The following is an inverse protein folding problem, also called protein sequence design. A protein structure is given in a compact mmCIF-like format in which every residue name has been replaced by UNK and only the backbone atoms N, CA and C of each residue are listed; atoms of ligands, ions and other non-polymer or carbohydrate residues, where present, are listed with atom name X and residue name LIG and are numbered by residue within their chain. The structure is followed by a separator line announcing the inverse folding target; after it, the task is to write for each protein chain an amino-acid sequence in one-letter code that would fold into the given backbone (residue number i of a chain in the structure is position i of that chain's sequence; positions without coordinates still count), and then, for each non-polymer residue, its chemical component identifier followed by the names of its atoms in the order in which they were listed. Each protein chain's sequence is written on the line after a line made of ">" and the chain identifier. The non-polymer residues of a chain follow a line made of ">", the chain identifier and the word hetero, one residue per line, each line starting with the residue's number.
data_IF_416150153192
#
_entry.id   IF_416150153192
#
_cell.length_a   1.000
_cell.length_b   1.000
_cell.length_c   1.000
_cell.angle_alpha   90.00
_cell.angle_beta   90.00
_cell.angle_gamma   90.00
#
_symmetry.space_group_name_H-M   'P 1'
#
loop_
_entity.id
_entity.type
_entity.pdbx_description
1 polymer ?
#
# COMPACT_ATOMS: atom_id res chain seq x y z
N UNK A 1 13.28 -9.29 12.17
CA UNK A 1 11.88 -8.31 11.96
C UNK A 1 11.31 -9.26 11.01
N UNK A 2 11.11 -10.09 11.56
CA UNK A 2 9.42 -11.26 10.98
C UNK A 2 8.72 -10.43 10.79
N UNK A 3 7.88 -10.45 9.92
CA UNK A 3 6.48 -10.13 9.80
C UNK A 3 5.78 -10.76 9.18
N UNK A 4 4.34 -10.84 9.54
CA UNK A 4 3.02 -11.31 9.02
C UNK A 4 2.24 -10.80 8.33
N UNK A 5 1.90 -11.23 7.30
CA UNK A 5 1.00 -10.31 6.21
C UNK A 5 -1.01 -10.74 7.55
N UNK A 6 -1.98 -9.86 7.84
CA UNK A 6 -2.70 -9.78 8.23
C UNK A 6 -4.09 -9.50 7.70
N UNK A 7 -3.91 -9.26 6.13
CA UNK A 7 -4.84 -8.93 4.93
C UNK A 7 -4.40 -8.84 3.65
N UNK A 8 -4.88 -9.06 2.86
CA UNK A 8 -5.04 -8.94 1.14
C UNK A 8 -6.30 -8.30 1.25
N UNK A 9 -6.50 -7.30 0.04
CA UNK A 9 -7.54 -6.71 -0.37
C UNK A 9 -7.14 -6.10 -2.02
N UNK A 10 -8.37 -6.47 -2.99
CA UNK A 10 -8.31 -6.27 -4.05
C UNK A 10 -8.91 -4.76 -4.56
N UNK A 11 -8.65 -3.94 -5.20
CA UNK A 11 -8.76 -2.38 -5.55
C UNK A 11 -8.76 -2.44 -6.89
N UNK A 12 -9.74 -1.24 -7.55
CA UNK A 12 -9.32 -0.83 -8.56
C UNK A 12 -9.00 1.06 -7.99
N UNK A 13 -7.65 0.79 -9.01
CA UNK A 13 -6.88 2.46 -8.67
C UNK A 13 -7.73 3.44 -8.70
N UNK A 14 -8.98 3.91 -9.76
CA UNK A 14 -9.59 4.75 -9.52
C UNK A 14 -10.42 4.74 -8.82
N UNK A 15 -10.91 3.60 -8.36
CA UNK A 15 -12.05 3.41 -7.07
C UNK A 15 -11.69 4.05 -5.96
N UNK A 16 -10.20 3.73 -5.35
CA UNK A 16 -9.55 4.38 -4.04
C UNK A 16 -10.29 5.23 -3.42
N UNK A 17 -11.17 5.12 -2.00
CA UNK A 17 -11.24 6.15 -1.44
C UNK A 17 -11.08 5.36 -0.29
N UNK A 18 -10.67 6.48 0.68
CA UNK A 18 -10.32 6.44 1.62
C UNK A 18 -8.82 5.16 2.85
N UNK A 19 -8.84 4.11 1.84
CA UNK A 19 -8.12 3.29 2.27
C UNK A 19 -6.25 3.56 1.92
N UNK A 20 -6.51 4.77 1.32
CA UNK A 20 -5.20 5.65 0.54
C UNK A 20 -4.57 5.88 2.11
N UNK A 21 -5.35 6.34 3.32
CA UNK A 21 -4.91 6.94 4.65
C UNK A 21 -4.26 5.88 5.31
N UNK A 22 -3.86 4.78 4.77
CA UNK A 22 -3.62 3.54 5.21
C UNK A 22 -1.63 3.66 5.45
N UNK A 23 -1.02 4.38 4.52
CA UNK A 23 0.18 3.82 4.62
C UNK A 23 1.33 5.53 4.59
N UNK A 24 0.61 6.54 5.21
CA UNK A 24 0.91 7.74 5.78
C UNK A 24 0.98 8.54 4.56
N UNK A 25 0.99 8.43 3.23
CA UNK A 25 0.39 9.27 2.75
C UNK A 25 -0.59 10.39 3.16
N UNK A 26 -0.30 11.50 2.75
CA UNK A 26 -1.53 12.55 2.94
C UNK A 26 -3.39 12.87 2.11
N UNK A 27 -2.85 11.39 0.76
CA UNK A 27 -3.98 12.00 0.01
C UNK A 27 -3.91 10.93 -1.07
N UNK A 28 -5.13 10.50 -1.70
CA UNK A 28 -5.15 9.27 -2.64
C UNK A 28 -4.39 9.92 -3.88
N UNK A 29 -4.09 11.00 -4.37
CA UNK A 29 -3.48 11.54 -5.45
C UNK A 29 -1.63 11.46 -5.43
N UNK A 30 -1.47 11.62 -4.02
CA UNK A 30 0.39 11.41 -3.89
C UNK A 30 0.32 10.16 -4.07
N UNK A 31 -0.41 9.15 -3.68
CA UNK A 31 -0.47 7.50 -3.51
C UNK A 31 -0.44 7.37 -4.99
N UNK A 32 -1.05 7.63 -5.79
CA UNK A 32 -1.42 7.23 -7.62
C UNK A 32 0.12 7.69 -8.26
N UNK A 33 0.68 9.09 -8.07
CA UNK A 33 1.80 9.79 -8.83
C UNK A 33 2.82 8.95 -8.27
N UNK A 34 2.79 7.97 -6.79
CA UNK A 34 4.22 7.29 -6.28
C UNK A 34 3.79 5.97 -7.81
N UNK A 35 2.59 5.50 -7.33
CA UNK A 35 2.93 4.27 -7.67
C UNK A 35 3.03 4.51 -9.75
N UNK A 36 2.46 5.68 -10.42
CA UNK A 36 2.73 5.98 -11.75
C UNK A 36 4.18 6.37 -12.01
N UNK A 37 5.07 6.70 -10.58
CA UNK A 37 6.62 7.21 -10.87
C UNK A 37 7.17 5.23 -10.61
N UNK A 38 6.71 4.21 -10.25
CA UNK A 38 7.07 3.51 -9.81
C UNK A 38 6.89 2.06 -11.06
N UNK A 39 5.97 2.54 -11.84
CA UNK A 39 5.16 1.80 -12.33
C UNK A 39 5.12 2.65 -13.70
N UNK A 40 5.74 2.64 -14.57
CA UNK A 40 5.78 3.69 -15.49
C UNK A 40 4.92 2.63 -16.53
N UNK A 41 3.81 3.42 -17.43
CA UNK A 41 2.80 3.10 -17.84
C UNK A 41 1.08 2.04 -17.07
N UNK A 42 1.37 1.67 -15.64
CA UNK A 42 0.29 1.47 -15.05
C UNK A 42 -0.58 2.24 -15.26
N UNK A 43 -1.83 1.58 -15.48
CA UNK A 43 -3.12 1.69 -15.95
C UNK A 43 -3.65 2.74 -15.32
N UNK A 44 -4.17 3.71 -14.90
CA UNK A 44 -5.27 4.58 -14.24
C UNK A 44 -6.26 3.43 -13.27
N UNK A 45 -7.21 2.52 -13.86
CA UNK A 45 -8.10 1.81 -13.55
C UNK A 45 -7.33 0.19 -13.32
N UNK A 46 -6.53 0.38 -13.26
CA UNK A 46 -5.67 -1.13 -12.51
C UNK A 46 -6.15 -1.87 -11.82
N UNK A 47 -6.18 -3.18 -11.54
CA UNK A 47 -6.70 -3.79 -10.18
C UNK A 47 -5.26 -3.91 -9.65
N UNK A 48 -5.18 -3.50 -8.04
CA UNK A 48 -4.31 -3.73 -7.14
C UNK A 48 -3.81 -4.29 -5.71
N UNK A 49 -3.29 -4.76 -5.11
CA UNK A 49 -3.50 -5.87 -3.69
C UNK A 49 -3.00 -4.80 -3.25
N UNK A 50 -3.82 -4.76 -1.80
CA UNK A 50 -3.29 -4.25 -0.09
C UNK A 50 -2.93 -4.97 0.37
N UNK A 51 -2.06 -5.15 0.84
CA UNK A 51 -1.61 -5.99 1.42
C UNK A 51 -0.72 -5.64 3.08
N UNK A 52 -2.25 -5.84 4.00
CA UNK A 52 -1.78 -5.53 5.23
C UNK A 52 -0.60 -6.57 6.39
N UNK A 53 0.30 -6.20 7.21
CA UNK A 53 1.04 -7.17 7.35
C UNK A 53 1.24 -6.34 8.67
N UNK A 54 1.91 -7.15 10.16
CA UNK A 54 2.27 -6.72 11.48
C UNK A 54 3.74 -7.12 11.33
N UNK A 55 4.23 -6.45 11.91
CA UNK A 55 6.01 -6.08 11.89
C UNK A 55 6.31 -6.82 13.29
N UNK A 56 7.28 -7.67 13.65
CA UNK A 56 7.52 -7.59 15.60
C UNK A 56 8.84 -6.72 15.27
N UNK A 57 8.73 -6.36 16.28
CA UNK A 57 9.70 -5.58 17.03
C UNK A 57 11.10 -6.23 16.91
N UNK A 58 12.00 -5.32 16.62
CA UNK A 58 13.39 -6.22 16.20
C UNK A 58 13.36 -6.79 17.90
N UNK A 59 14.41 -7.78 18.07
CA UNK A 59 14.54 -8.49 19.31
C UNK A 59 15.71 -7.91 19.69
N UNK A 60 15.20 -6.61 21.18
CA UNK A 60 16.05 -6.34 21.94
C UNK A 60 17.08 -7.09 22.05
N UNK A 61 18.55 -6.60 22.00
CA UNK A 61 19.77 -7.19 21.56
C UNK A 61 20.10 -6.74 23.30
N UNK A 62 20.11 -7.53 24.25
CA UNK A 62 20.56 -7.23 25.77
C UNK A 62 22.40 -7.25 25.40
#
# INVERSE_FOLDING_TARGET
>A
MEGTITGVERHRLDRLAEQARLDGFTSIDQLKKGLQGHYPGLPSDAEIEFVTFTVEPPDAVE
#
